data_IF_920255584081
#
_entry.id   IF_920255584081
#
_cell.length_a   1.000
_cell.length_b   1.000
_cell.length_c   1.000
_cell.angle_alpha   90.00
_cell.angle_beta   90.00
_cell.angle_gamma   90.00
#
_symmetry.space_group_name_H-M   'P 1'
#
loop_
_entity.id
_entity.type
_entity.pdbx_description
1 polymer ?
#
# COMPACT_ATOMS: atom_id res chain seq x y z
N UNK A 1 19.17 -2.25 16.15
CA UNK A 1 18.58 -0.88 16.79
C UNK A 1 18.41 0.12 16.38
N UNK A 2 16.94 0.58 15.63
CA UNK A 2 16.32 1.72 15.09
C UNK A 2 16.45 2.79 16.06
N UNK A 3 17.40 3.42 15.52
CA UNK A 3 17.67 4.82 16.38
C UNK A 3 16.49 5.75 15.66
N UNK A 4 15.90 6.29 16.62
CA UNK A 4 14.27 7.07 16.02
C UNK A 4 14.68 8.49 16.29
N UNK A 5 14.76 9.72 15.32
CA UNK A 5 14.48 11.10 15.78
C UNK A 5 13.40 11.27 15.82
N UNK A 6 13.33 12.50 16.93
CA UNK A 6 11.75 13.30 16.78
C UNK A 6 12.30 14.81 16.27
N UNK A 7 11.73 15.38 15.61
CA UNK A 7 12.01 17.12 15.54
C UNK A 7 11.23 17.71 15.84
N UNK A 8 11.04 19.23 15.82
CA UNK A 8 9.99 20.36 16.12
C UNK A 8 9.69 20.53 14.32
N UNK A 9 8.73 21.08 13.99
CA UNK A 9 8.37 21.98 13.06
C UNK A 9 9.11 23.14 12.58
N UNK A 10 9.71 23.53 13.82
CA UNK A 10 10.65 25.01 13.89
C UNK A 10 12.25 24.07 13.46
N UNK A 11 12.68 22.74 13.47
CA UNK A 11 13.82 22.11 13.47
C UNK A 11 14.03 21.52 11.39
N UNK A 12 12.32 21.41 11.31
CA UNK A 12 12.57 21.05 10.67
C UNK A 12 13.61 20.80 9.07
N UNK A 13 14.11 22.23 8.34
CA UNK A 13 14.67 23.05 7.52
C UNK A 13 16.27 22.86 7.93
N UNK A 14 16.30 23.00 9.66
CA UNK A 14 17.62 22.64 9.90
C UNK A 14 18.26 21.83 10.08
N UNK A 15 17.66 20.90 10.13
CA UNK A 15 17.34 19.13 10.65
C UNK A 15 18.00 18.58 9.18
N UNK A 16 17.52 18.66 8.25
CA UNK A 16 17.62 18.04 6.76
C UNK A 16 18.90 18.55 6.61
N UNK A 17 20.16 19.39 6.76
CA UNK A 17 21.03 19.86 6.56
C UNK A 17 21.61 18.24 7.52
N UNK A 18 21.30 18.02 8.36
CA UNK A 18 22.13 16.77 9.16
C UNK A 18 21.88 15.69 9.08
N UNK A 19 20.54 15.26 8.38
CA UNK A 19 19.87 13.84 8.09
C UNK A 19 21.19 12.51 7.86
N UNK A 20 22.04 12.83 6.61
CA UNK A 20 23.13 11.99 5.93
C UNK A 20 23.74 12.22 6.80
N UNK A 21 24.13 12.94 7.20
CA UNK A 21 25.70 13.17 8.57
C UNK A 21 25.18 12.06 10.34
N UNK A 22 23.81 12.15 10.39
CA UNK A 22 23.48 11.23 11.10
C UNK A 22 23.26 9.93 11.10
N UNK A 23 23.58 9.26 9.65
CA UNK A 23 23.34 8.28 9.07
C UNK A 23 21.67 8.16 8.83
N UNK A 24 20.88 8.38 9.40
CA UNK A 24 19.43 8.66 8.85
C UNK A 24 19.30 8.47 7.23
N UNK A 25 18.38 7.10 6.81
CA UNK A 25 18.06 6.59 5.86
C UNK A 25 16.62 6.78 5.14
N UNK A 26 15.50 7.26 6.56
CA UNK A 26 14.65 7.26 6.21
C UNK A 26 13.94 8.35 6.86
N UNK A 27 12.98 9.25 6.28
CA UNK A 27 12.66 10.73 7.34
C UNK A 27 10.77 10.78 6.94
N UNK A 28 10.49 10.63 8.02
CA UNK A 28 8.83 11.17 7.97
C UNK A 28 8.36 12.61 8.37
N UNK A 29 7.71 13.10 7.94
CA UNK A 29 7.09 14.33 7.85
C UNK A 29 5.74 14.66 7.60
N UNK A 30 4.97 15.10 9.42
CA UNK A 30 3.57 14.88 9.13
C UNK A 30 3.03 16.38 9.62
N UNK A 31 4.10 17.10 9.00
CA UNK A 31 4.07 18.70 9.54
C UNK A 31 2.62 19.16 8.58
N UNK A 32 1.51 19.48 9.39
CA UNK A 32 0.16 19.95 8.67
C UNK A 32 0.51 21.65 8.04
N UNK A 33 1.42 22.41 8.99
CA UNK A 33 1.14 23.37 8.09
C UNK A 33 2.08 23.87 6.78
N UNK A 34 3.06 22.29 6.58
CA UNK A 34 3.63 22.47 5.36
C UNK A 34 2.56 21.24 4.63
N UNK A 35 1.54 20.52 5.26
CA UNK A 35 1.29 19.60 3.77
C UNK A 35 0.30 20.25 3.21
N UNK A 36 -0.04 21.80 3.58
CA UNK A 36 -1.68 22.47 3.20
C UNK A 36 -0.83 23.87 2.43
N UNK A 37 0.48 24.35 2.50
CA UNK A 37 0.99 25.20 1.58
C UNK A 37 2.13 24.67 0.83
N UNK A 38 1.50 24.67 -0.33
CA UNK A 38 2.53 24.08 -1.98
C UNK A 38 3.90 25.04 -1.69
N UNK A 39 3.84 26.11 -1.74
CA UNK A 39 4.99 27.04 -1.53
C UNK A 39 5.83 26.27 -0.20
N UNK A 40 6.07 25.73 0.93
CA UNK A 40 6.14 25.36 1.78
C UNK A 40 6.94 24.11 1.45
N UNK A 41 5.80 23.19 0.48
CA UNK A 41 6.24 21.67 0.10
C UNK A 41 7.21 21.92 -0.94
N UNK A 42 7.23 22.63 -1.90
CA UNK A 42 8.38 22.99 -3.08
C UNK A 42 9.58 23.96 -2.40
N UNK A 43 9.34 24.11 -1.11
CA UNK A 43 10.72 24.55 0.16
C UNK A 43 11.46 23.54 0.16
N UNK A 44 10.67 23.21 1.03
CA UNK A 44 11.39 21.08 0.97
C UNK A 44 11.65 20.67 0.65
N UNK A 45 11.04 20.56 -0.77
CA UNK A 45 11.72 19.16 -1.59
C UNK A 45 12.98 19.86 -2.17
N UNK A 46 13.04 21.07 -2.67
CA UNK A 46 14.55 21.31 -2.72
C UNK A 46 15.43 21.50 -1.53
N UNK A 47 15.08 21.69 -0.17
CA UNK A 47 16.17 21.36 0.49
C UNK A 47 16.45 19.85 0.65
N UNK A 48 15.94 18.85 0.56
CA UNK A 48 15.78 17.33 0.65
C UNK A 48 17.21 17.05 -0.78
N UNK A 49 16.81 18.16 -2.16
CA UNK A 49 17.82 17.51 -3.33
C UNK A 49 18.83 17.98 -2.88
N UNK A 50 19.33 19.54 -2.10
CA UNK A 50 20.40 19.93 -1.59
C UNK A 50 21.01 19.29 -0.50
N UNK A 51 20.60 18.34 -0.12
CA UNK A 51 21.47 17.99 1.78
C UNK A 51 21.16 16.44 2.09
N UNK A 52 20.34 15.86 1.25
CA UNK A 52 19.86 14.86 1.58
C UNK A 52 18.84 13.83 0.56
N UNK A 53 19.99 14.11 -0.66
CA UNK A 53 18.76 13.32 -2.17
C UNK A 53 18.66 11.56 -1.78
N UNK A 54 19.47 11.11 -0.74
CA UNK A 54 19.86 9.72 -1.18
C UNK A 54 18.93 9.01 -0.04
N UNK A 55 18.20 10.01 0.56
CA UNK A 55 17.77 9.60 1.78
C UNK A 55 16.10 9.70 1.70
N UNK A 56 15.31 8.44 2.14
CA UNK A 56 13.90 8.10 1.37
C UNK A 56 12.95 8.92 2.19
N UNK A 57 11.91 9.56 1.56
CA UNK A 57 11.29 10.85 2.84
C UNK A 57 9.70 10.25 2.40
N UNK A 58 8.95 9.68 3.32
CA UNK A 58 7.66 10.00 3.21
C UNK A 58 7.19 11.29 3.95
N UNK A 59 6.26 12.04 2.85
CA UNK A 59 5.56 13.44 3.13
C UNK A 59 3.68 13.31 3.33
N UNK A 60 3.74 13.87 4.19
CA UNK A 60 2.03 13.63 4.45
C UNK A 60 1.67 14.81 3.97
N UNK A 61 0.52 14.77 2.91
CA UNK A 61 0.62 16.24 2.05
C UNK A 61 -0.91 16.30 1.66
N UNK A 62 -1.69 17.08 2.01
CA UNK A 62 -3.08 17.28 1.45
C UNK A 62 -3.45 17.01 0.01
N UNK A 63 -4.37 16.38 -0.34
CA UNK A 63 -4.55 16.50 -1.58
C UNK A 63 -4.81 17.48 -2.81
N UNK A 64 -4.91 18.87 -2.16
CA UNK A 64 -4.97 19.92 -2.99
C UNK A 64 -4.36 21.02 -3.32
N UNK A 65 -3.18 20.39 -2.33
CA UNK A 65 -1.53 20.86 -2.44
C UNK A 65 -0.92 20.01 -3.91
N UNK A 66 -1.44 18.74 -4.01
CA UNK A 66 -0.53 18.22 -5.25
C UNK A 66 -1.15 18.90 -6.74
N UNK A 67 -0.16 19.57 -7.30
CA UNK A 67 -0.40 19.37 -8.24
C UNK A 67 0.71 18.86 -9.12
N UNK A 68 0.67 19.68 -10.74
CA UNK A 68 1.64 19.22 -11.63
C UNK A 68 3.34 19.61 -11.15
N UNK A 69 3.42 20.70 -10.62
CA UNK A 69 4.61 21.28 -10.14
C UNK A 69 4.92 20.62 -8.98
N UNK A 70 4.43 20.33 -8.15
CA UNK A 70 4.48 19.71 -7.03
C UNK A 70 5.11 18.43 -7.52
N UNK A 71 4.46 17.41 -8.19
CA UNK A 71 4.66 16.46 -8.83
C UNK A 71 5.83 16.33 -9.31
N UNK A 72 5.70 17.52 -10.23
CA UNK A 72 7.51 17.68 -11.04
C UNK A 72 8.67 18.04 -10.00
N UNK A 73 8.55 18.22 -8.65
CA UNK A 73 9.40 18.52 -7.76
C UNK A 73 9.98 17.66 -7.43
N UNK A 74 8.73 16.19 -6.64
CA UNK A 74 9.00 14.97 -5.77
C UNK A 74 9.65 14.46 -7.11
N UNK A 75 9.65 14.12 -8.01
CA UNK A 75 10.38 13.06 -9.00
C UNK A 75 12.00 13.59 -8.59
N UNK A 76 12.72 14.29 -8.24
CA UNK A 76 14.04 14.90 -7.99
C UNK A 76 14.52 14.01 -6.43
N UNK A 77 13.83 13.45 -6.01
CA UNK A 77 14.10 13.10 -4.51
C UNK A 77 13.75 11.45 -4.25
N UNK A 78 13.80 10.34 -3.51
CA UNK A 78 13.16 9.52 -3.47
C UNK A 78 12.37 9.91 -2.46
N UNK A 79 10.89 9.67 -2.83
CA UNK A 79 9.92 10.10 -1.38
C UNK A 79 8.46 9.43 -1.85
N UNK A 80 7.75 9.59 -0.79
CA UNK A 80 6.29 8.96 -0.84
C UNK A 80 5.18 9.75 -0.72
N UNK A 81 4.06 10.23 -0.83
CA UNK A 81 3.22 10.97 -0.39
C UNK A 81 2.26 10.15 0.43
N UNK A 82 1.47 10.63 1.45
CA UNK A 82 0.68 9.90 2.55
C UNK A 82 -0.21 10.99 2.55
N UNK A 83 -1.48 10.53 1.54
CA UNK A 83 -2.52 11.20 1.41
C UNK A 83 -3.70 11.09 2.17
N UNK A 84 -4.21 12.06 2.72
CA UNK A 84 -5.43 11.46 3.72
C UNK A 84 -6.76 11.92 2.76
N UNK A 85 -7.43 10.38 2.70
CA UNK A 85 -9.05 10.29 1.88
C UNK A 85 -9.98 11.25 3.06
N UNK A 86 -9.99 12.59 3.07
CA UNK A 86 -10.95 13.02 3.74
C UNK A 86 -12.02 12.59 3.29
N UNK A 87 -13.23 13.01 4.21
CA UNK A 87 -14.73 13.44 3.61
C UNK A 87 -14.89 14.40 4.18
N UNK A 88 -16.00 14.95 3.44
CA UNK A 88 -16.35 16.57 3.42
C UNK A 88 -17.81 16.52 3.84
N UNK A 89 -18.28 17.28 4.85
CA UNK A 89 -19.26 17.45 5.65
C UNK A 89 -20.19 18.70 5.34
N UNK A 90 -21.39 18.27 4.56
CA UNK A 90 -22.17 19.56 3.77
C UNK A 90 -23.39 19.28 4.28
N UNK A 91 -23.80 20.12 5.03
CA UNK A 91 -25.57 20.17 5.55
C UNK A 91 -25.84 18.55 6.46
N UNK A 92 -24.82 18.28 7.06
CA UNK A 92 -24.64 16.77 7.80
C UNK A 92 -24.76 15.62 7.38
N UNK A 93 -24.45 15.87 5.73
CA UNK A 93 -23.80 14.66 5.05
C UNK A 93 -22.38 14.55 4.82
N UNK A 94 -21.81 13.36 5.06
CA UNK A 94 -20.76 13.54 4.48
C UNK A 94 -20.04 13.25 2.85
N UNK A 95 -19.61 13.64 2.24
CA UNK A 95 -19.11 13.71 0.89
C UNK A 95 -17.80 13.21 0.67
N UNK A 96 -17.64 12.19 -0.41
CA UNK A 96 -16.11 11.92 -0.86
C UNK A 96 -16.24 11.75 -2.20
N UNK A 97 -14.86 12.88 -2.66
CA UNK A 97 -15.18 13.11 -3.98
C UNK A 97 -13.83 12.36 -4.83
N UNK A 98 -14.85 11.55 -5.72
CA UNK A 98 -13.94 10.24 -6.20
C UNK A 98 -13.20 10.79 -7.36
N UNK A 99 -13.72 12.06 -8.07
CA UNK A 99 -13.29 12.41 -9.13
C UNK A 99 -12.25 13.41 -8.76
N UNK A 100 -12.07 13.91 -7.69
CA UNK A 100 -10.94 14.76 -7.03
C UNK A 100 -9.96 13.85 -6.87
N UNK A 101 -9.82 12.99 -6.19
CA UNK A 101 -9.06 12.18 -5.77
C UNK A 101 -8.54 11.04 -6.74
N UNK A 102 -9.31 10.85 -7.78
CA UNK A 102 -8.84 9.53 -8.92
C UNK A 102 -7.71 10.82 -9.65
N UNK A 103 -7.98 12.01 -10.18
CA UNK A 103 -7.57 12.37 -10.88
C UNK A 103 -5.97 13.16 -10.03
N UNK A 104 -6.04 13.05 -8.76
CA UNK A 104 -4.57 13.27 -8.14
C UNK A 104 -3.78 11.90 -8.25
N UNK A 105 -4.65 10.87 -7.95
CA UNK A 105 -3.95 9.43 -8.42
C UNK A 105 -2.95 9.50 -9.35
N UNK A 106 -4.24 9.62 -10.46
CA UNK A 106 -3.38 9.58 -11.93
C UNK A 106 -2.51 10.41 -11.75
N UNK A 107 -2.50 11.75 -12.09
CA UNK A 107 -1.75 12.73 -11.98
C UNK A 107 -0.10 12.34 -10.96
N UNK A 108 -0.22 11.28 -10.01
CA UNK A 108 0.86 10.99 -9.42
C UNK A 108 1.10 9.35 -10.27
N UNK A 109 0.61 8.84 -10.58
CA UNK A 109 0.65 7.20 -11.56
C UNK A 109 1.39 8.13 -12.92
N UNK A 110 1.00 8.89 -13.45
CA UNK A 110 1.47 9.98 -14.66
C UNK A 110 3.03 9.96 -14.41
N UNK A 111 3.34 10.29 -13.00
CA UNK A 111 4.66 10.70 -12.57
C UNK A 111 5.56 9.74 -11.99
N UNK A 112 5.32 8.70 -11.96
CA UNK A 112 5.65 7.50 -11.29
C UNK A 112 5.96 7.89 -10.15
N UNK A 113 5.36 8.15 -9.63
CA UNK A 113 5.72 8.77 -7.93
C UNK A 113 4.72 7.49 -7.09
N UNK A 114 5.47 7.26 -6.05
CA UNK A 114 4.88 6.27 -4.83
C UNK A 114 4.24 7.13 -3.90
N UNK A 115 2.73 6.73 -3.90
CA UNK A 115 1.94 7.12 -2.63
C UNK A 115 0.82 5.96 -2.23
N UNK A 116 0.56 6.26 -1.04
CA UNK A 116 -0.33 5.92 -0.09
C UNK A 116 -1.87 6.78 0.40
N UNK A 117 -2.93 6.22 0.73
CA UNK A 117 -4.04 6.68 1.41
C UNK A 117 -3.43 6.11 3.23
N UNK A 118 -3.92 7.51 3.78
CA UNK A 118 -4.54 7.56 4.91
C UNK A 118 -5.93 7.62 4.91
N UNK A 119 -6.95 6.64 5.67
CA UNK A 119 -8.13 6.05 5.89
C UNK A 119 -8.68 5.79 7.34
N UNK A 120 -9.75 6.75 7.73
CA UNK A 120 -9.83 6.41 8.69
C UNK A 120 -11.24 5.90 8.72
N UNK A 121 -11.77 5.37 10.27
CA UNK A 121 -13.03 4.93 10.34
C UNK A 121 -13.82 5.51 11.40
N UNK A 122 -15.22 5.37 11.54
CA UNK A 122 -16.01 6.24 12.84
C UNK A 122 -15.29 7.17 13.54
N UNK A 123 -14.39 8.55 12.71
CA UNK A 123 -14.22 9.32 13.37
C UNK A 123 -14.60 10.50 12.96
N UNK A 124 -15.67 10.72 11.89
CA UNK A 124 -16.14 11.86 11.47
C UNK A 124 -17.91 11.43 12.07
N UNK A 125 -18.84 12.25 12.70
CA UNK A 125 -19.68 12.10 12.72
C UNK A 125 -20.70 12.28 11.48
N UNK A 126 -21.47 11.03 11.21
CA UNK A 126 -22.56 11.28 10.38
C UNK A 126 -21.80 9.68 8.90
N UNK A 127 -20.59 9.92 9.28
CA UNK A 127 -20.12 8.28 8.60
C UNK A 127 -20.57 7.35 8.96
N UNK A 128 -20.56 5.86 8.07
CA UNK A 128 -21.08 4.70 8.46
C UNK A 128 -20.01 3.90 7.46
N UNK A 129 -20.13 2.27 8.44
CA UNK A 129 -19.60 1.03 7.82
C UNK A 129 -19.06 1.11 6.10
N UNK A 130 -20.56 1.39 5.73
CA UNK A 130 -21.05 1.38 4.22
C UNK A 130 -20.11 2.19 3.84
N UNK A 131 -20.02 3.98 3.59
CA UNK A 131 -18.89 4.66 3.41
C UNK A 131 -18.00 4.58 3.64
N UNK A 132 -17.37 3.84 4.69
CA UNK A 132 -15.53 3.56 5.20
C UNK A 132 -15.37 1.95 3.70
N UNK A 133 -16.22 1.08 3.71
CA UNK A 133 -15.90 -0.05 3.05
C UNK A 133 -16.14 0.67 1.22
N UNK A 134 -16.98 1.55 0.85
CA UNK A 134 -16.90 2.27 -0.36
C UNK A 134 -15.98 3.43 -0.57
N UNK A 135 -15.28 3.33 0.27
CA UNK A 135 -13.98 4.47 0.48
C UNK A 135 -12.60 3.33 -0.13
N UNK A 136 -12.83 2.37 0.77
CA UNK A 136 -11.72 1.23 0.82
C UNK A 136 -11.63 0.70 -0.81
N UNK A 137 -12.60 0.51 -1.50
CA UNK A 137 -12.73 -0.15 -2.70
C UNK A 137 -12.32 0.61 -3.81
N UNK A 138 -12.76 2.35 -3.29
CA UNK A 138 -12.18 3.22 -4.34
C UNK A 138 -10.65 3.43 -4.18
N UNK A 139 -10.13 3.25 -2.85
CA UNK A 139 -8.57 3.67 -2.70
C UNK A 139 -7.78 2.74 -3.19
N UNK A 140 -8.21 1.30 -3.11
CA UNK A 140 -7.62 0.33 -3.95
C UNK A 140 -7.56 0.75 -5.51
N UNK A 141 -8.62 1.27 -5.81
CA UNK A 141 -8.82 0.90 -7.67
C UNK A 141 -8.09 2.67 -8.12
N UNK A 142 -7.15 3.19 -7.35
CA UNK A 142 -6.19 4.17 -7.15
C UNK A 142 -4.86 3.53 -7.73
N UNK A 143 -4.38 2.62 -7.36
CA UNK A 143 -3.10 1.38 -7.33
C UNK A 143 -2.24 2.39 -6.27
N UNK A 144 -2.84 2.75 -5.39
CA UNK A 144 -1.53 3.29 -3.87
C UNK A 144 -0.64 2.23 -3.62
N UNK A 145 0.56 2.66 -3.14
CA UNK A 145 1.69 1.74 -3.29
C UNK A 145 1.17 1.14 -1.70
N UNK A 146 0.43 2.05 -0.66
CA UNK A 146 0.22 1.48 0.73
C UNK A 146 -1.63 2.41 0.94
N UNK A 147 -1.85 1.43 1.79
CA UNK A 147 -3.02 2.14 2.54
C UNK A 147 -2.88 1.88 4.70
N UNK A 148 -2.74 3.06 4.51
CA UNK A 148 -2.72 2.88 6.30
C UNK A 148 -3.87 3.50 6.87
N UNK A 149 -3.80 2.98 7.75
CA UNK A 149 -4.89 3.09 8.79
C UNK A 149 -4.92 3.22 10.19
N UNK A 150 -4.37 5.09 10.96
CA UNK A 150 -3.96 5.63 11.60
C UNK A 150 -4.16 4.43 13.15
N UNK A 151 -5.87 4.23 13.21
CA UNK A 151 -6.62 3.79 14.06
C UNK A 151 -6.36 2.49 14.67
N UNK A 152 -5.46 1.76 13.16
CA UNK A 152 -4.97 0.35 14.00
C UNK A 152 -3.43 -0.11 14.44
N UNK A 153 -2.82 1.27 13.93
CA UNK A 153 -1.09 1.42 13.90
C UNK A 153 -1.33 1.93 15.70
N UNK A 154 -1.66 2.91 16.21
CA UNK A 154 -1.20 4.25 17.23
C UNK A 154 -2.43 3.68 18.09
N UNK A 155 -2.26 3.37 19.43
CA UNK A 155 -3.62 3.10 20.44
C UNK A 155 -4.23 4.53 20.97
N UNK A 156 -3.82 5.91 20.31
CA UNK A 156 -3.91 7.31 20.71
C UNK A 156 -5.16 7.58 19.37
N UNK A 157 -4.68 7.14 18.57
CA UNK A 157 -5.55 7.24 17.14
C UNK A 157 -6.66 6.12 17.12
N UNK A 158 -6.43 4.67 17.65
CA UNK A 158 -7.67 3.79 18.12
C UNK A 158 -9.20 4.67 18.71
N UNK A 159 -8.85 5.63 19.75
CA UNK A 159 -9.21 6.56 20.87
C UNK A 159 -10.44 6.99 19.80
N UNK A 160 -9.77 7.43 18.32
CA UNK A 160 -10.75 8.09 17.85
C UNK A 160 -11.93 7.88 16.57
N UNK A 161 -11.85 6.65 16.87
CA UNK A 161 -12.45 5.88 16.38
C UNK A 161 -14.21 6.06 17.23
N UNK A 162 -15.18 6.23 17.03
CA UNK A 162 -16.47 6.61 18.09
C UNK A 162 -18.04 5.72 17.85
N UNK A 163 -18.56 5.21 18.68
CA UNK A 163 -19.57 4.81 18.36
C UNK A 163 -21.20 6.34 17.68
N UNK A 164 -21.36 6.34 16.97
CA UNK A 164 -22.41 7.04 16.76
C UNK A 164 -23.58 6.89 16.02
N UNK A 165 -24.72 7.33 15.41
CA UNK A 165 -25.90 6.73 15.04
C UNK A 165 -25.79 6.11 14.15
N UNK A 166 -25.03 6.21 13.33
CA UNK A 166 -25.25 5.46 11.89
C UNK A 166 -23.29 4.36 11.94
N UNK A 167 -22.53 4.59 13.06
CA UNK A 167 -21.71 3.53 13.13
C UNK A 167 -21.13 2.52 14.65
N UNK A 168 -21.59 1.60 14.93
CA UNK A 168 -22.15 0.59 15.89
C UNK A 168 -21.04 -0.02 16.66
N UNK A 169 -20.95 -0.35 17.60
CA UNK A 169 -19.39 -0.62 18.34
C UNK A 169 -19.36 -2.38 17.46
N UNK A 170 -20.03 -2.79 16.98
CA UNK A 170 -19.70 -3.92 16.35
C UNK A 170 -19.26 -3.69 14.87
N UNK A 171 -19.75 -2.24 14.33
CA UNK A 171 -19.70 -2.28 13.02
C UNK A 171 -17.49 -1.54 12.95
N UNK A 172 -17.57 -0.65 14.37
CA UNK A 172 -16.15 -0.07 14.54
C UNK A 172 -15.06 -1.24 14.68
N UNK A 173 -15.59 -2.68 15.13
CA UNK A 173 -14.80 -3.79 15.35
C UNK A 173 -14.37 -4.14 13.80
N UNK A 174 -15.31 -4.45 12.90
CA UNK A 174 -15.15 -4.78 11.69
C UNK A 174 -14.66 -4.17 10.77
N UNK A 175 -14.87 -2.88 10.69
CA UNK A 175 -14.03 -2.03 10.20
C UNK A 175 -12.11 -1.83 10.93
N UNK A 176 -12.37 -2.38 11.75
CA UNK A 176 -10.80 -2.12 12.45
C UNK A 176 -10.13 -3.42 11.78
N UNK A 177 -11.10 -4.43 11.62
CA UNK A 177 -10.86 -6.19 11.66
C UNK A 177 -10.14 -6.00 9.83
N UNK A 178 -11.08 -5.49 9.19
CA UNK A 178 -10.85 -4.96 7.48
C UNK A 178 -9.42 -4.31 7.47
N UNK A 179 -9.43 -2.99 8.48
CA UNK A 179 -8.14 -2.16 7.94
C UNK A 179 -7.01 -3.14 8.36
N UNK A 180 -6.88 -3.92 9.51
CA UNK A 180 -6.09 -4.69 9.38
C UNK A 180 -5.43 -5.69 8.68
N UNK A 181 -6.62 -6.19 8.56
CA UNK A 181 -6.22 -7.43 7.25
C UNK A 181 -5.78 -6.64 5.85
N UNK A 182 -6.02 -5.18 5.05
CA UNK A 182 -6.13 -4.75 4.25
C UNK A 182 -3.96 -4.23 4.79
N UNK A 183 -3.99 -3.57 5.75
CA UNK A 183 -3.02 -3.26 6.32
C UNK A 183 -1.75 -4.73 5.75
N UNK A 184 -1.81 -5.76 6.50
CA UNK A 184 -1.48 -7.00 6.46
C UNK A 184 -1.32 -7.17 5.46
N UNK A 185 -1.89 -7.56 4.14
CA UNK A 185 -2.34 -8.36 2.95
C UNK A 185 -1.65 -7.74 2.17
N UNK A 186 -1.83 -6.01 1.58
CA UNK A 186 -1.52 -5.30 1.13
C UNK A 186 -0.71 -4.42 1.12
N UNK A 187 -0.36 -3.79 1.96
CA UNK A 187 0.86 -2.57 2.01
C UNK A 187 2.09 -3.42 2.77
N UNK A 188 1.92 -4.01 4.11
CA UNK A 188 2.90 -4.76 4.28
C UNK A 188 3.19 -6.47 3.50
N UNK A 189 2.06 -7.06 3.15
CA UNK A 189 2.31 -7.44 1.93
C UNK A 189 3.10 -7.25 0.89
N UNK A 190 2.84 -5.93 0.16
CA UNK A 190 3.87 -5.31 -0.90
C UNK A 190 2.69 -5.81 -2.18
N UNK A 191 1.02 -5.74 -2.19
CA UNK A 191 0.38 -6.35 -3.74
C UNK A 191 0.22 -6.06 -4.42
N UNK A 192 0.43 -4.55 -4.57
CA UNK A 192 -0.17 -3.47 -5.59
C UNK A 192 0.24 -3.94 -6.51
N UNK A 193 1.31 -4.17 -7.03
CA UNK A 193 1.29 -4.75 -8.69
C UNK A 193 0.46 -6.05 -8.98
N UNK A 194 -0.37 -6.55 -8.30
CA UNK A 194 -0.80 -7.89 -8.62
C UNK A 194 -1.87 -8.03 -8.01
N UNK A 195 -2.33 -7.49 -7.11
CA UNK A 195 -3.63 -7.36 -6.28
C UNK A 195 -4.87 -7.42 -6.83
N UNK A 196 -5.12 -6.20 -7.93
CA UNK A 196 -6.48 -6.49 -8.91
C UNK A 196 -6.52 -7.16 -9.72
N UNK A 197 -5.54 -7.83 -10.34
CA UNK A 197 -5.37 -8.85 -11.48
C UNK A 197 -5.93 -10.02 -10.50
N UNK A 198 -5.36 -10.29 -9.55
CA UNK A 198 -5.56 -11.36 -8.34
C UNK A 198 -6.85 -11.09 -7.77
N UNK A 199 -8.01 -10.48 -7.84
CA UNK A 199 -9.07 -9.93 -7.25
C UNK A 199 -10.22 -10.14 -8.48
N UNK A 200 -9.88 -9.87 -10.36
CA UNK A 200 -10.57 -9.46 -10.92
C UNK A 200 -11.42 -10.79 -10.82
N UNK A 201 -10.85 -12.23 -11.14
CA UNK A 201 -11.68 -13.47 -11.54
C UNK A 201 -12.53 -13.64 -10.41
N UNK A 202 -12.09 -13.47 -9.45
CA UNK A 202 -13.49 -13.99 -8.04
C UNK A 202 -14.47 -13.00 -7.69
N UNK A 203 -14.36 -11.67 -8.40
CA UNK A 203 -15.47 -10.99 -8.96
C UNK A 203 -16.32 -10.29 -7.43
N UNK A 204 -15.16 -10.12 -6.38
CA UNK A 204 -15.58 -9.48 -5.54
C UNK A 204 -15.01 -7.99 -5.14
N UNK A 205 -15.48 -7.21 -4.55
CA UNK A 205 -15.11 -5.97 -3.98
C UNK A 205 -13.66 -6.30 -2.77
N UNK A 206 -12.55 -5.21 -2.83
CA UNK A 206 -11.36 -5.43 -2.26
C UNK A 206 -12.07 -5.24 -0.63
N UNK A 207 -13.46 -4.46 0.15
CA UNK A 207 -13.59 -4.79 1.10
C UNK A 207 -13.77 -5.80 1.43
N UNK A 208 -14.48 -6.60 1.19
CA UNK A 208 -15.05 -8.02 0.88
C UNK A 208 -13.76 -9.39 0.91
N UNK A 209 -12.84 -9.13 -0.01
CA UNK A 209 -11.97 -9.65 0.22
C UNK A 209 -10.92 -9.56 1.40
N UNK A 210 -10.63 -8.47 1.92
CA UNK A 210 -10.07 -8.07 3.43
C UNK A 210 -11.03 -8.50 4.60
N UNK A 211 -12.33 -8.33 4.46
CA UNK A 211 -13.05 -9.00 5.44
C UNK A 211 -12.42 -10.46 5.34
N UNK A 212 -12.78 -10.91 4.19
CA UNK A 212 -12.79 -12.59 4.45
C UNK A 212 -11.16 -12.95 5.07
N UNK A 213 -10.19 -12.39 4.38
CA UNK A 213 -9.16 -12.38 5.09
C UNK A 213 -9.08 -11.76 6.53
N UNK A 214 -9.80 -10.88 7.06
CA UNK A 214 -9.31 -10.92 8.82
C UNK A 214 -10.48 -11.83 9.16
N UNK A 215 -11.28 -12.80 8.64
CA UNK A 215 -11.57 -13.85 8.99
C UNK A 215 -10.73 -15.01 9.57
N UNK A 216 -10.18 -15.18 8.25
CA UNK A 216 -9.06 -16.23 8.08
C UNK A 216 -7.69 -15.98 9.12
N UNK A 217 -6.95 -14.56 9.47
CA UNK A 217 -6.41 -13.96 10.02
C UNK A 217 -6.80 -14.53 11.93
N UNK A 218 -7.96 -14.09 12.20
CA UNK A 218 -8.40 -14.77 13.30
C UNK A 218 -8.49 -16.46 13.80
N UNK A 219 -8.71 -17.12 12.58
CA UNK A 219 -9.00 -18.47 12.54
C UNK A 219 -7.49 -18.65 13.04
N UNK A 220 -6.36 -17.97 12.04
CA UNK A 220 -5.01 -18.66 12.46
C UNK A 220 -4.22 -17.53 13.49
N UNK A 221 -5.01 -16.75 14.34
CA UNK A 221 -4.17 -16.02 15.66
C UNK A 221 -2.96 -15.36 15.15
N UNK A 222 -3.30 -14.64 13.83
CA UNK A 222 -2.53 -13.51 13.56
C UNK A 222 -3.48 -12.12 12.84
N UNK A 223 -4.74 -12.27 13.84
CA UNK A 223 -5.62 -10.65 13.25
C UNK A 223 -4.85 -9.93 14.34
N UNK A 224 -5.45 -8.66 14.40
CA UNK A 224 -5.57 -7.40 14.83
C UNK A 224 -5.47 -7.78 16.53
N UNK A 225 -5.96 -8.15 17.35
CA UNK A 225 -6.26 -9.10 18.73
C UNK A 225 -4.88 -9.74 19.42
N UNK A 226 -4.15 -10.39 18.44
CA UNK A 226 -2.98 -11.42 18.76
C UNK A 226 -1.64 -10.87 19.47
N UNK A 227 -1.22 -9.30 18.79
CA UNK A 227 -0.25 -8.67 19.21
C UNK A 227 0.80 -9.07 18.07
N UNK A 228 0.18 -9.54 16.69
CA UNK A 228 0.81 -9.73 15.28
C UNK A 228 0.92 -7.93 15.29
N UNK A 229 1.78 -7.92 14.71
CA UNK A 229 2.29 -6.41 13.72
C UNK A 229 3.21 -6.55 12.37
N UNK A 230 1.89 -6.68 11.65
CA UNK A 230 2.57 -6.73 9.94
C UNK A 230 3.92 -6.29 9.58
N UNK A 231 4.68 -4.89 10.09
CA UNK A 231 5.23 -4.38 9.74
C UNK A 231 6.64 -4.88 10.77
N UNK A 232 6.77 -5.73 11.76
CA UNK A 232 7.83 -6.26 12.03
C UNK A 232 7.94 -7.56 11.36
N UNK A 233 7.40 -8.29 10.62
CA UNK A 233 7.71 -9.23 10.14
C UNK A 233 8.34 -9.35 8.71
N UNK A 234 8.93 -10.14 8.28
CA UNK A 234 9.53 -10.46 6.97
C UNK A 234 8.73 -10.71 5.62
N UNK A 235 8.73 -10.38 4.42
CA UNK A 235 7.89 -10.39 3.71
C UNK A 235 7.57 -11.76 3.44
N UNK A 236 8.51 -12.86 3.72
CA UNK A 236 8.31 -13.57 3.37
C UNK A 236 7.62 -14.55 3.59
N UNK A 237 6.94 -14.05 5.23
CA UNK A 237 5.97 -14.96 6.02
C UNK A 237 4.83 -14.43 5.66
N UNK A 238 4.46 -13.27 5.42
CA UNK A 238 3.51 -12.27 4.99
C UNK A 238 2.76 -12.73 3.45
N UNK A 239 3.56 -13.51 2.72
CA UNK A 239 3.53 -13.97 0.98
C UNK A 239 2.79 -15.07 1.54
N UNK A 240 3.09 -15.85 2.18
CA UNK A 240 3.00 -17.12 2.29
C UNK A 240 1.71 -17.09 3.20
N UNK A 241 1.31 -16.57 4.01
CA UNK A 241 -0.17 -16.19 4.31
C UNK A 241 -1.27 -15.30 3.00
N UNK A 242 -0.40 -14.61 2.45
CA UNK A 242 -1.26 -14.24 0.71
C UNK A 242 -1.82 -15.73 -0.02
N UNK A 243 -0.60 -16.30 0.26
CA UNK A 243 -0.72 -18.21 -0.95
C UNK A 243 -1.75 -18.92 0.26
N UNK A 244 -1.71 -18.62 0.76
CA UNK A 244 -2.27 -19.48 1.50
C UNK A 244 -4.21 -19.43 1.49
N UNK A 245 -4.19 -17.79 1.97
CA UNK A 245 -5.69 -17.72 1.56
C UNK A 245 -6.24 -17.22 0.51
N UNK A 246 -5.16 -16.82 -0.64
CA UNK A 246 -5.28 -17.21 -2.05
C UNK A 246 -5.80 -18.57 -2.10
N UNK A 247 -5.43 -19.54 -2.31
CA UNK A 247 -5.78 -20.51 -2.60
C UNK A 247 -7.08 -21.27 -2.23
N UNK A 248 -7.63 -20.94 -0.58
CA UNK A 248 -8.79 -21.30 -0.15
C UNK A 248 -9.59 -20.72 -0.83
N UNK A 249 -9.48 -19.06 -0.86
CA UNK A 249 -10.15 -18.12 -1.91
C UNK A 249 -10.72 -18.37 -3.45
N UNK A 250 -9.35 -19.19 -3.78
CA UNK A 250 -9.85 -19.46 -5.73
C UNK A 250 -10.38 -20.89 -5.42
N UNK A 251 -10.41 -21.92 -4.55
CA UNK A 251 -11.19 -22.89 -4.44
C UNK A 251 -12.58 -22.47 -4.17
N UNK A 252 -13.04 -21.52 -3.18
CA UNK A 252 -14.12 -20.84 -2.48
C UNK A 252 -14.94 -20.63 -3.91
N UNK A 253 -14.18 -19.63 -4.73
CA UNK A 253 -15.23 -19.02 -6.00
C UNK A 253 -14.92 -20.12 -7.08
N UNK A 254 -14.50 -21.54 -6.99
CA UNK A 254 -14.32 -22.35 -8.02
C UNK A 254 -13.82 -22.04 -9.62
N UNK A 255 -12.01 -21.13 -9.10
CA UNK A 255 -11.58 -20.63 -9.92
C UNK A 255 -9.84 -21.13 -9.71
N UNK A 256 -10.20 -22.93 -9.75
CA UNK A 256 -9.19 -23.86 -8.95
C UNK A 256 -7.92 -23.87 -10.31
N UNK A 257 -8.59 -23.77 -11.29
CA UNK A 257 -7.57 -24.29 -13.03
C UNK A 257 -6.69 -22.57 -12.62
N UNK A 258 -7.16 -21.35 -12.19
CA UNK A 258 -5.89 -19.99 -11.95
C UNK A 258 -5.18 -20.07 -10.67
N UNK A 259 -5.01 -21.00 -10.25
CA UNK A 259 -3.99 -21.05 -8.78
C UNK A 259 -2.80 -21.11 -9.09
N UNK A 260 -2.34 -21.67 -9.99
CA UNK A 260 -0.44 -22.24 -10.68
C UNK A 260 -0.66 -20.76 -10.95
N UNK A 261 -1.48 -19.97 -11.57
CA UNK A 261 -1.01 -18.74 -12.90
C UNK A 261 -0.44 -17.51 -11.13
N UNK A 262 -1.70 -17.36 -10.39
CA UNK A 262 -1.89 -16.55 -9.64
C UNK A 262 -0.45 -16.71 -8.30
N UNK A 263 -0.67 -18.09 -8.04
CA UNK A 263 0.76 -18.61 -7.37
C UNK A 263 2.39 -17.99 -7.82
N UNK A 264 2.42 -18.02 -9.26
CA UNK A 264 3.40 -17.62 -10.03
C UNK A 264 3.87 -16.11 -9.81
N UNK A 265 2.65 -15.76 -10.50
CA UNK A 265 2.35 -14.11 -9.98
C UNK A 265 2.85 -13.52 -8.61
N UNK A 266 2.22 -13.89 -7.77
CA UNK A 266 2.48 -13.52 -6.15
C UNK A 266 3.83 -13.72 -5.73
N UNK A 267 4.66 -15.28 -6.38
CA UNK A 267 6.10 -15.44 -5.90
C UNK A 267 6.87 -14.50 -6.56
N UNK A 268 6.75 -14.48 -7.58
CA UNK A 268 7.54 -13.64 -9.01
C UNK A 268 7.68 -11.62 -8.42
N UNK A 269 6.56 -11.26 -8.37
CA UNK A 269 6.68 -10.00 -7.51
C UNK A 269 6.96 -9.73 -6.06
N UNK A 270 6.43 -10.58 -4.96
CA UNK A 270 7.19 -10.90 -3.86
C UNK A 270 8.87 -11.63 -4.12
N UNK A 271 9.15 -12.15 -4.46
CA UNK A 271 10.55 -11.95 -4.60
C UNK A 271 11.74 -10.67 -5.01
N UNK A 272 11.33 -10.78 -6.15
CA UNK A 272 11.01 -8.71 -6.65
C UNK A 272 10.80 -7.64 -5.47
N UNK A 273 10.20 -7.58 -4.73
CA UNK A 273 9.80 -7.26 -3.58
C UNK A 273 10.86 -7.13 -2.39
N UNK A 274 11.44 -8.28 -1.76
CA UNK A 274 12.34 -8.87 -0.64
C UNK A 274 13.85 -8.15 -1.37
N UNK A 275 14.30 -8.24 -2.68
CA UNK A 275 15.24 -7.79 -3.05
C UNK A 275 15.15 -6.30 -2.86
N UNK A 276 14.48 -5.56 -3.41
CA UNK A 276 14.22 -3.85 -3.43
C UNK A 276 14.03 -3.87 -1.83
N UNK A 277 13.76 -4.31 -0.73
CA UNK A 277 13.07 -3.88 0.25
C UNK A 277 14.03 -4.94 1.55
N UNK A 278 14.31 -5.80 1.32
CA UNK A 278 15.38 -6.48 2.05
C UNK A 278 17.08 -7.14 1.60
N UNK A 279 17.22 -7.11 0.29
CA UNK A 279 18.26 -7.30 -0.07
C UNK A 279 18.31 -8.39 -0.32
N UNK A 280 17.15 -9.60 -0.26
CA UNK A 280 17.27 -10.23 -0.77
C UNK A 280 17.29 -10.73 -2.00
N UNK A 281 18.51 -11.61 -2.69
CA UNK A 281 18.63 -12.29 -3.92
C UNK A 281 18.00 -13.76 -3.90
N UNK A 282 16.85 -14.18 -4.68
CA UNK A 282 16.42 -15.37 -4.80
C UNK A 282 16.69 -16.42 -6.01
N UNK A 283 16.10 -17.75 -5.95
CA UNK A 283 15.94 -18.68 -7.31
C UNK A 283 14.42 -19.25 -6.99
N UNK A 284 13.84 -18.81 -7.63
CA UNK A 284 11.81 -19.58 -7.44
C UNK A 284 12.05 -20.34 -8.59
N UNK A 285 10.44 -21.19 -8.81
CA UNK A 285 10.20 -21.77 -9.88
C UNK A 285 8.91 -21.32 -10.20
N UNK A 286 8.48 -20.96 -11.01
CA UNK A 286 7.44 -20.61 -12.01
C UNK A 286 6.81 -21.45 -13.24
N UNK A 287 5.37 -21.35 -13.47
CA UNK A 287 4.94 -22.54 -14.25
C UNK A 287 4.65 -21.87 -15.34
N UNK A 288 4.86 -20.43 -16.05
CA UNK A 288 5.20 -19.63 -16.43
C UNK A 288 6.08 -18.53 -16.91
N UNK A 289 6.72 -18.56 -18.02
CA UNK A 289 7.78 -17.72 -18.09
C UNK A 289 7.84 -16.42 -17.85
N UNK A 290 8.55 -15.56 -17.21
CA UNK A 290 8.42 -14.42 -15.91
C UNK A 290 8.55 -13.14 -17.11
N UNK A 291 8.55 -13.19 -18.32
CA UNK A 291 8.15 -11.98 -19.04
C UNK A 291 6.60 -12.06 -19.31
N UNK A 292 5.98 -13.08 -19.88
CA UNK A 292 4.59 -13.19 -19.62
C UNK A 292 3.67 -12.74 -18.52
N UNK A 293 4.71 -13.34 -17.33
CA UNK A 293 3.77 -12.87 -15.95
C UNK A 293 4.04 -11.69 -15.92
N UNK A 294 5.15 -10.95 -16.61
CA UNK A 294 5.07 -9.48 -16.09
C UNK A 294 4.49 -8.39 -17.31
N UNK A 295 3.93 -8.95 -18.12
CA UNK A 295 3.84 -8.05 -18.99
C UNK A 295 2.02 -7.57 -19.03
N UNK A 296 1.46 -6.77 -19.80
CA UNK A 296 0.02 -6.66 -19.55
C UNK A 296 -1.14 -7.71 -19.77
N UNK A 297 -0.58 -8.69 -20.71
CA UNK A 297 -1.85 -10.10 -20.52
C UNK A 297 -1.70 -10.70 -18.69
N UNK A 298 -0.68 -10.53 -17.91
CA UNK A 298 -1.14 -10.95 -16.43
C UNK A 298 -2.15 -9.97 -15.96
N UNK A 299 -3.16 -8.76 -16.61
CA UNK A 299 -3.80 -7.90 -16.03
C UNK A 299 -5.16 -8.86 -16.10
N UNK A 300 -5.08 -9.68 -17.40
CA UNK A 300 -6.64 -10.56 -17.21
C UNK A 300 -5.95 -12.36 -17.22
N UNK A 301 -6.11 -12.78 -16.05
CA UNK A 301 -5.81 -14.16 -15.99
C UNK A 301 -6.66 -15.37 -16.41
N UNK A 302 -7.61 -14.91 -16.96
CA UNK A 302 -9.19 -15.98 -17.45
C UNK A 302 -8.12 -16.11 -18.94
N UNK A 303 -7.99 -14.83 -19.76
CA UNK A 303 -7.49 -14.71 -21.21
C UNK A 303 -6.22 -15.22 -21.18
N UNK A 304 -5.18 -15.06 -20.11
CA UNK A 304 -3.77 -15.24 -19.73
C UNK A 304 -3.88 -17.04 -19.74
N UNK A 305 -4.38 -17.72 -19.09
CA UNK A 305 -4.54 -19.03 -19.09
C UNK A 305 -4.91 -19.87 -20.61
N UNK A 306 -5.92 -18.84 -20.95
CA UNK A 306 -6.12 -19.31 -22.17
C UNK A 306 -5.10 -19.46 -23.52
N UNK A 307 -4.40 -18.57 -23.67
CA UNK A 307 -3.49 -18.13 -24.68
C UNK A 307 -1.85 -18.52 -24.19
N UNK A 308 -1.36 -18.50 -22.99
CA UNK A 308 -0.20 -18.20 -22.73
C UNK A 308 0.45 -20.18 -22.24
N UNK A 309 1.06 -20.58 -23.05
CA UNK A 309 1.57 -22.41 -22.52
C UNK A 309 2.57 -21.98 -21.23
N UNK A 310 1.96 -22.62 -20.24
CA UNK A 310 3.05 -23.27 -19.35
C UNK A 310 4.14 -23.74 -19.68
N UNK A 311 5.12 -23.02 -19.09
CA UNK A 311 6.91 -23.82 -19.67
C UNK A 311 7.21 -23.20 -18.00
N UNK A 312 7.52 -24.61 -17.19
CA UNK A 312 8.37 -24.22 -16.14
C UNK A 312 9.23 -23.76 -16.20
N UNK A 313 9.73 -22.71 -15.20
CA UNK A 313 11.18 -22.04 -15.77
C UNK A 313 11.80 -21.75 -14.25
N UNK A 314 13.30 -21.61 -13.96
CA UNK A 314 13.99 -21.67 -12.99
C UNK A 314 14.56 -19.82 -13.20
N UNK A 315 14.03 -19.29 -12.00
CA UNK A 315 14.01 -17.91 -12.67
C UNK A 315 14.76 -17.40 -11.23
N UNK A 316 16.00 -16.60 -11.57
CA UNK A 316 16.99 -16.12 -10.54
C UNK A 316 16.91 -14.91 -10.22
N UNK A 317 16.62 -14.11 -9.22
CA UNK A 317 16.01 -12.52 -9.32
C UNK A 317 17.53 -11.92 -8.29
N UNK A 318 18.12 -11.33 -9.03
CA UNK A 318 19.39 -10.60 -8.78
C UNK A 318 19.44 -9.02 -8.76
N UNK A 319 20.50 -8.00 -7.82
CA UNK A 319 20.46 -6.99 -8.30
C UNK A 319 20.74 -6.24 -9.11
N UNK A 320 19.77 -5.75 -9.84
CA UNK A 320 20.65 -4.63 -11.32
C UNK A 320 21.23 -3.28 -10.98
N UNK A 321 21.56 -2.62 -12.03
CA UNK A 321 22.07 -0.64 -11.79
C UNK A 321 20.76 -0.45 -11.44
N UNK A 322 19.21 -0.23 -12.14
CA UNK A 322 17.99 0.62 -11.75
C UNK A 322 16.85 -0.61 -10.85
N UNK A 323 17.03 -1.50 -10.45
CA UNK A 323 16.31 -1.99 -9.25
C UNK A 323 16.29 -3.67 -9.50
N UNK A 324 15.70 -4.22 -8.66
CA UNK A 324 15.43 -5.77 -9.36
C UNK A 324 15.17 -6.08 -10.74
N UNK A 325 16.27 -7.25 -11.03
CA UNK A 325 16.48 -7.92 -12.19
C UNK A 325 16.16 -9.65 -12.05
N UNK A 326 15.84 -9.86 -13.34
CA UNK A 326 16.04 -11.50 -13.32
C UNK A 326 16.52 -12.00 -14.52
N UNK A 327 17.01 -13.19 -14.36
CA UNK A 327 17.13 -14.06 -15.58
C UNK A 327 16.64 -16.12 -15.63
N UNK A 328 16.24 -16.14 -16.62
CA UNK A 328 15.86 -17.55 -16.66
C UNK A 328 16.91 -18.48 -16.79
N UNK A 329 17.13 -19.52 -15.69
CA UNK A 329 18.65 -20.21 -15.83
C UNK A 329 17.46 -21.90 -16.04
N UNK A 330 18.87 -22.28 -16.58
CA UNK A 330 18.63 -24.08 -16.60
C UNK A 330 18.30 -24.78 -15.93
#
# INVERSE_FOLDING_TARGET
>A
MITEYKFTSQELEAQIATLTQKGITEFSIHDSDVAKDKRRVLKLINLIVQHAPDVFVSIYIEAQTIDREVAAAATQIFCSFDIPLRVASKGGKLLFDKKFYSNKARLLNDYGLVFGFDMTYAEEAGDSLKQFLDRLDFAIQQYPNHIDFPQTMNAEEEKTARVTGTFSAQDIRYARDVSFACRTFYSSGRAVPWFLSVLKPLRIYASRFFADFAEWQRCNNCGYKSGFVPEAEKHLALEKMQLLFLEQKYEEKNQHELIPLVKDIVVLNGAMSRLAGEGEESTIVTSYNPDDLLSEDAMNLTAFCENVCMEECRVHIFAGEEGPEFEVIE
#
